data_IF_749049537868
#
_entry.id   IF_749049537868
#
_cell.length_a   1.000
_cell.length_b   1.000
_cell.length_c   1.000
_cell.angle_alpha   90.00
_cell.angle_beta   90.00
_cell.angle_gamma   90.00
#
_symmetry.space_group_name_H-M   'P 1'
#
loop_
_entity.id
_entity.type
_entity.pdbx_description
1 polymer ?
#
# COMPACT_ATOMS: atom_id res chain seq x y z
N UNK A 1 4.53 -0.48 -8.12
CA UNK A 1 4.81 -0.32 -6.27
C UNK A 1 2.75 -1.91 -6.57
N UNK A 2 3.13 -2.79 -5.71
CA UNK A 2 2.47 -4.14 -6.11
C UNK A 2 1.63 -3.94 -5.06
N UNK A 3 1.41 -3.24 -4.06
CA UNK A 3 1.10 -3.46 -2.50
C UNK A 3 0.54 -2.66 -1.70
N UNK A 4 1.06 -1.55 -2.36
CA UNK A 4 0.50 0.18 -1.80
C UNK A 4 -1.27 0.69 -1.72
N UNK A 5 -1.44 0.81 -1.40
CA UNK A 5 -3.27 1.46 -1.55
C UNK A 5 -2.72 3.14 -1.64
N UNK A 6 -3.23 3.62 -2.70
CA UNK A 6 -3.51 5.15 -2.36
C UNK A 6 -4.87 5.40 -2.09
N UNK A 7 -4.63 6.30 -0.51
CA UNK A 7 -5.76 6.46 0.33
C UNK A 7 -6.02 8.16 0.31
N UNK A 8 -4.97 9.04 -1.72
CA UNK A 8 -5.66 10.17 -1.62
C UNK A 8 -6.73 10.82 -0.53
N UNK A 9 -7.95 9.81 -1.28
CA UNK A 9 -9.52 10.64 -1.15
C UNK A 9 -9.71 10.38 0.18
N UNK A 10 -8.85 9.61 1.00
CA UNK A 10 -9.47 9.30 2.50
C UNK A 10 -8.11 9.92 3.52
N UNK A 11 -7.41 10.71 2.96
CA UNK A 11 -6.47 11.36 3.32
C UNK A 11 -6.86 12.52 4.51
N UNK A 12 -6.62 12.87 5.35
CA UNK A 12 -7.00 14.21 6.16
C UNK A 12 -6.33 15.02 5.78
N UNK A 13 -5.51 15.15 4.82
CA UNK A 13 -5.02 16.17 3.93
C UNK A 13 -5.06 16.06 2.18
N UNK A 14 -6.61 16.73 1.94
CA UNK A 14 -6.59 16.38 0.60
C UNK A 14 -5.87 16.69 -0.38
N UNK A 15 -5.04 17.87 -0.24
CA UNK A 15 -3.84 18.16 -0.93
C UNK A 15 -2.47 17.03 -1.18
N UNK A 16 -2.45 16.38 -0.66
CA UNK A 16 -1.26 15.14 -0.16
C UNK A 16 -1.39 13.81 -1.16
N UNK A 17 -0.19 13.01 -2.00
CA UNK A 17 -0.45 12.05 -2.56
C UNK A 17 -0.14 10.64 -2.11
N UNK A 18 -1.15 10.30 -0.61
CA UNK A 18 -0.75 9.35 0.09
C UNK A 18 -0.79 7.98 -0.69
N UNK A 19 0.45 7.46 -0.03
CA UNK A 19 0.24 5.97 -0.12
C UNK A 19 0.45 5.34 0.82
N UNK A 20 -0.53 4.52 1.29
CA UNK A 20 -0.50 3.45 2.55
C UNK A 20 0.33 2.18 2.34
N UNK A 21 1.41 1.96 3.23
CA UNK A 21 2.06 0.69 3.03
C UNK A 21 1.55 0.06 4.21
N UNK A 22 0.81 -1.59 3.86
CA UNK A 22 0.70 -2.08 5.13
C UNK A 22 1.81 -2.54 6.09
N UNK A 23 1.60 -2.66 7.03
CA UNK A 23 2.28 -2.97 8.70
C UNK A 23 3.37 -3.77 8.00
N UNK A 24 4.71 -4.40 8.56
CA UNK A 24 5.53 -5.57 8.03
C UNK A 24 5.70 -5.75 6.83
N UNK A 25 6.03 -4.79 5.88
CA UNK A 25 6.21 -5.11 4.70
C UNK A 25 7.78 -4.86 4.58
N UNK A 26 8.49 -6.15 3.84
CA UNK A 26 9.73 -6.29 3.25
C UNK A 26 10.38 -6.07 2.17
N UNK A 27 11.35 -4.97 2.83
CA UNK A 27 11.87 -4.15 1.36
C UNK A 27 13.77 -4.76 1.54
N UNK A 28 14.39 -5.12 0.15
CA UNK A 28 15.91 -4.46 0.08
C UNK A 28 15.81 -3.63 -0.11
N UNK A 29 17.18 -3.48 0.48
CA UNK A 29 18.09 -2.36 0.46
C UNK A 29 18.78 -2.42 -1.28
N UNK A 30 18.40 -1.63 -1.92
CA UNK A 30 18.85 -1.32 -3.34
C UNK A 30 20.63 -0.49 -3.38
N UNK A 31 20.29 0.35 -3.15
CA UNK A 31 21.38 1.67 -2.85
C UNK A 31 21.26 2.45 -1.39
N UNK A 32 22.63 3.16 -0.94
CA UNK A 32 22.42 4.13 -0.34
C UNK A 32 23.45 4.73 -0.57
N UNK A 33 23.02 6.44 -0.66
CA UNK A 33 24.14 7.76 -1.00
C UNK A 33 23.95 8.45 -0.45
N UNK A 34 25.18 9.02 -0.23
CA UNK A 34 25.37 10.05 1.21
C UNK A 34 25.44 11.34 0.35
N UNK A 35 24.37 11.99 0.81
CA UNK A 35 24.03 13.74 0.20
C UNK A 35 25.16 14.52 0.97
N UNK A 36 25.48 14.22 1.80
CA UNK A 36 26.65 15.53 2.78
C UNK A 36 25.07 15.50 3.89
N UNK A 37 25.91 16.65 4.57
CA UNK A 37 24.96 17.16 5.98
C UNK A 37 24.09 16.28 6.41
N UNK A 38 24.63 14.63 6.84
CA UNK A 38 24.14 13.62 7.52
C UNK A 38 22.81 13.29 6.68
N UNK A 39 22.44 13.93 5.08
CA UNK A 39 21.76 13.62 4.51
C UNK A 39 21.87 11.86 3.58
N UNK A 40 21.25 11.00 3.83
CA UNK A 40 21.24 9.60 3.32
C UNK A 40 19.94 9.77 2.12
N UNK A 41 20.29 9.32 1.03
CA UNK A 41 18.97 8.45 -0.05
C UNK A 41 19.33 7.20 0.00
N UNK A 42 18.16 6.72 0.41
CA UNK A 42 18.11 5.31 0.38
C UNK A 42 16.89 4.63 0.00
N UNK A 43 17.60 3.85 -1.74
CA UNK A 43 16.49 3.56 -2.69
C UNK A 43 16.18 1.67 -1.77
N UNK A 44 15.26 1.99 -1.94
CA UNK A 44 13.94 0.33 -1.37
C UNK A 44 13.43 -0.17 -2.39
N UNK A 45 13.42 -1.87 -2.91
CA UNK A 45 12.94 -2.28 -3.65
C UNK A 45 11.96 -3.38 -2.90
N UNK A 46 10.45 -3.06 -2.91
CA UNK A 46 9.70 -3.87 -2.06
C UNK A 46 10.22 -5.71 -3.00
N UNK A 47 9.79 -6.26 -1.90
CA UNK A 47 9.87 -7.89 -1.98
C UNK A 47 8.78 -8.87 -1.44
N UNK A 48 8.29 -9.76 -2.04
CA UNK A 48 7.27 -10.49 -1.09
C UNK A 48 7.74 -11.33 0.12
N UNK A 49 7.32 -11.06 1.12
CA UNK A 49 7.12 -11.24 2.44
C UNK A 49 7.50 -13.27 2.31
N UNK A 50 8.00 -13.79 3.16
CA UNK A 50 8.08 -15.10 3.13
C UNK A 50 6.52 -15.75 3.37
N UNK A 51 6.07 -14.94 4.56
CA UNK A 51 4.42 -15.53 4.81
C UNK A 51 3.99 -14.12 4.62
N UNK A 52 2.50 -14.64 3.98
CA UNK A 52 1.18 -13.67 3.95
C UNK A 52 0.67 -13.21 6.18
N UNK A 53 1.12 -11.79 6.20
CA UNK A 53 0.90 -10.95 7.08
C UNK A 53 -0.71 -10.97 7.59
N UNK A 54 -1.59 -10.40 6.12
CA UNK A 54 -2.93 -10.40 6.54
C UNK A 54 -3.83 -11.25 5.61
N UNK A 55 -4.93 -11.53 6.39
CA UNK A 55 -6.15 -12.48 5.79
C UNK A 55 -6.58 -11.78 5.09
N UNK A 56 -7.03 -12.62 4.20
CA UNK A 56 -8.00 -11.73 3.07
C UNK A 56 -9.05 -11.20 3.64
N UNK A 57 -9.98 -9.60 2.98
CA UNK A 57 -11.10 -9.60 3.40
C UNK A 57 -12.42 -10.31 3.16
N UNK A 58 -13.20 -11.63 3.85
CA UNK A 58 -14.30 -11.98 3.19
C UNK A 58 -15.23 -11.20 2.14
N UNK A 59 -15.08 -11.37 0.79
CA UNK A 59 -16.00 -10.68 -0.22
C UNK A 59 -17.34 -10.70 0.40
N UNK A 60 -17.99 -9.43 0.71
CA UNK A 60 -19.57 -9.64 0.64
C UNK A 60 -20.51 -10.51 -0.07
N UNK A 61 -21.14 -11.38 0.23
CA UNK A 61 -22.22 -11.91 -0.70
C UNK A 61 -22.98 -10.86 -1.93
N UNK A 62 -22.81 -11.51 -3.11
CA UNK A 62 -22.84 -10.30 -4.12
C UNK A 62 -24.96 -10.59 -3.66
N UNK A 63 -25.28 -9.47 -4.08
CA UNK A 63 -26.95 -9.16 -3.72
C UNK A 63 -26.83 -8.83 -5.00
N UNK A 64 -27.77 -9.89 -5.44
CA UNK A 64 -28.89 -10.20 -6.73
C UNK A 64 -29.54 -8.85 -6.64
N UNK A 65 -29.22 -7.90 -7.70
CA UNK A 65 -30.41 -7.28 -7.76
C UNK A 65 -31.16 -8.43 -8.44
N UNK A 66 -32.46 -8.22 -8.21
CA UNK A 66 -33.90 -8.90 -8.70
C UNK A 66 -34.58 -7.89 -9.01
N UNK A 67 -34.58 -8.07 -10.46
CA UNK A 67 -35.27 -7.20 -11.40
C UNK A 67 -36.83 -7.00 -10.45
N UNK A 68 -37.13 -6.01 -10.28
CA UNK A 68 -38.74 -5.92 -9.10
C UNK A 68 -38.98 -5.20 -10.31
N UNK A 69 -39.82 -4.86 -11.23
CA UNK A 69 -40.06 -4.85 -11.81
C UNK A 69 -41.47 -4.63 -11.31
N UNK A 70 -42.56 -3.21 -11.45
CA UNK A 70 -43.83 -2.31 -11.17
C UNK A 70 -43.60 -1.21 -12.40
#
# INVERSE_FOLDING_TARGET
SHTGKNIKNHSFMPTEDEILLLPARQFKVKSCLDSGNELYIIQLKEICPPHPLLEPVPTPPKISTGNDSL
#
